data_IF_952374625042
#
_entry.id   IF_952374625042
#
_cell.length_a   1.000
_cell.length_b   1.000
_cell.length_c   1.000
_cell.angle_alpha   90.00
_cell.angle_beta   90.00
_cell.angle_gamma   90.00
#
_symmetry.space_group_name_H-M   'P 1'
#
loop_
_entity.id
_entity.type
_entity.pdbx_description
1 polymer ?
#
# COMPACT_ATOMS: atom_id res chain seq x y z
N UNK A 1 71.44 -30.13 1.34
CA UNK A 1 72.21 -29.21 1.92
C UNK A 1 72.12 -28.42 0.76
N UNK A 2 71.80 -27.20 0.53
CA UNK A 2 70.92 -26.27 0.87
C UNK A 2 70.64 -26.01 -0.45
N UNK A 3 69.05 -25.88 -0.42
CA UNK A 3 67.99 -24.29 0.14
C UNK A 3 67.79 -23.60 -0.84
N UNK A 4 66.95 -23.19 -1.36
CA UNK A 4 66.50 -21.96 -1.91
C UNK A 4 67.40 -21.23 -3.38
N UNK A 5 66.70 -20.56 -4.20
CA UNK A 5 65.70 -19.59 -4.71
C UNK A 5 65.18 -18.91 -5.84
N UNK A 6 64.54 -19.15 -5.73
CA UNK A 6 63.80 -17.95 -7.55
C UNK A 6 63.22 -19.02 -8.53
N UNK A 7 62.36 -20.34 -8.03
CA UNK A 7 61.17 -19.98 -9.11
C UNK A 7 60.04 -19.38 -8.13
N UNK A 8 60.09 -18.15 -8.36
CA UNK A 8 58.36 -17.68 -7.91
C UNK A 8 57.29 -17.61 -8.96
N UNK A 9 57.07 -18.55 -8.49
CA UNK A 9 55.37 -19.18 -8.89
C UNK A 9 54.43 -17.92 -8.54
N UNK A 10 54.61 -17.62 -10.09
CA UNK A 10 53.05 -16.79 -10.08
C UNK A 10 51.72 -17.20 -9.68
N UNK A 11 51.52 -17.44 -8.45
CA UNK A 11 50.63 -17.97 -7.87
C UNK A 11 49.56 -16.43 -8.06
N UNK A 12 49.01 -16.72 -9.14
CA UNK A 12 47.41 -15.46 -9.20
C UNK A 12 46.30 -16.48 -8.17
N UNK A 13 46.45 -15.07 -7.13
CA UNK A 13 45.37 -14.89 -6.45
C UNK A 13 44.37 -14.69 -6.64
N UNK A 14 43.29 -15.80 -7.44
CA UNK A 14 42.32 -15.74 -8.06
C UNK A 14 41.47 -15.20 -6.31
N UNK A 15 41.71 -14.69 -5.60
CA UNK A 15 40.53 -14.29 -4.92
C UNK A 15 38.85 -14.20 -5.74
N UNK A 16 38.23 -14.84 -6.31
CA UNK A 16 36.69 -14.84 -6.57
C UNK A 16 36.47 -14.40 -4.89
N UNK A 17 35.84 -13.26 -5.26
CA UNK A 17 34.68 -12.67 -4.20
C UNK A 17 34.01 -13.00 -4.55
N UNK A 18 33.10 -14.18 -3.66
CA UNK A 18 31.73 -14.74 -3.59
C UNK A 18 31.20 -13.24 -3.08
N UNK A 19 30.59 -12.35 -4.14
CA UNK A 19 29.70 -11.39 -3.96
C UNK A 19 28.38 -12.05 -3.72
N UNK A 20 27.72 -12.54 -2.49
CA UNK A 20 26.75 -12.87 -2.20
C UNK A 20 25.91 -11.80 -3.05
N UNK A 21 25.44 -11.70 -4.75
CA UNK A 21 24.65 -10.67 -4.63
C UNK A 21 23.19 -10.97 -3.81
N UNK A 22 23.50 -10.00 -2.57
CA UNK A 22 21.93 -10.24 -1.58
C UNK A 22 21.23 -9.18 -2.71
N UNK A 23 19.84 -10.32 -2.67
CA UNK A 23 18.79 -10.10 -3.58
C UNK A 23 18.35 -8.21 -3.70
N UNK A 24 18.68 -7.93 -4.50
CA UNK A 24 17.76 -6.02 -4.60
C UNK A 24 16.66 -6.08 -3.56
N UNK A 25 16.95 -5.57 -2.42
CA UNK A 25 15.53 -6.12 -1.77
C UNK A 25 14.24 -5.64 -1.68
N UNK A 26 13.23 -7.13 -1.78
CA UNK A 26 12.12 -7.27 -1.73
C UNK A 26 11.92 -6.10 -0.88
N UNK A 27 9.94 -6.16 -0.99
CA UNK A 27 9.61 -5.72 0.49
C UNK A 27 10.27 -6.19 1.30
N UNK A 28 9.80 -6.30 2.29
CA UNK A 28 9.64 -7.71 3.65
C UNK A 28 8.62 -7.64 4.62
N UNK A 29 7.67 -7.54 4.18
CA UNK A 29 6.26 -7.64 4.57
C UNK A 29 6.14 -8.58 5.01
N UNK A 30 6.77 -10.13 4.42
CA UNK A 30 6.35 -11.48 5.11
C UNK A 30 7.92 -11.65 5.86
N UNK A 31 8.81 -11.00 6.42
CA UNK A 31 9.77 -11.39 6.91
C UNK A 31 9.38 -11.07 8.66
N UNK A 32 9.90 -12.54 9.14
CA UNK A 32 9.86 -13.61 10.39
C UNK A 32 8.35 -13.98 10.55
N UNK A 33 7.97 -14.13 9.56
CA UNK A 33 6.33 -14.85 10.00
C UNK A 33 6.33 -16.30 9.21
N UNK A 34 5.86 -16.85 9.54
CA UNK A 34 6.32 -18.61 9.45
C UNK A 34 5.21 -18.80 8.36
N UNK A 35 4.28 -18.40 8.38
CA UNK A 35 2.72 -18.35 6.84
C UNK A 35 2.79 -17.12 6.62
N UNK A 36 3.15 -16.80 5.67
CA UNK A 36 2.81 -15.45 5.12
C UNK A 36 2.60 -15.65 3.20
N UNK A 37 1.34 -15.12 2.82
CA UNK A 37 0.99 -14.74 1.50
C UNK A 37 1.68 -13.18 1.14
N UNK A 38 2.40 -12.89 0.12
CA UNK A 38 3.12 -11.30 -0.08
C UNK A 38 1.64 -10.82 -1.25
N UNK A 39 1.34 -10.12 -0.87
CA UNK A 39 0.39 -9.58 -1.97
C UNK A 39 0.83 -7.94 -2.09
N UNK A 40 1.26 -7.88 -3.47
CA UNK A 40 1.64 -6.31 -3.99
C UNK A 40 1.12 -5.85 -4.58
N UNK A 41 0.85 -4.50 -3.88
CA UNK A 41 -0.13 -3.50 -4.56
C UNK A 41 0.36 -2.93 -5.96
N UNK A 42 -0.56 -2.03 -6.86
CA UNK A 42 0.01 -1.28 -7.76
C UNK A 42 0.82 -0.13 -6.97
N UNK A 43 1.20 0.32 -8.37
CA UNK A 43 2.36 1.73 -8.16
C UNK A 43 1.05 3.30 -8.24
N UNK A 44 0.93 3.56 -6.67
CA UNK A 44 0.43 4.38 -6.10
C UNK A 44 0.89 5.95 -6.71
N UNK A 45 0.01 6.76 -6.65
CA UNK A 45 0.45 8.07 -7.71
C UNK A 45 0.46 8.97 -6.00
N UNK A 46 1.90 9.69 -5.84
CA UNK A 46 1.71 10.94 -4.75
C UNK A 46 1.69 11.82 -5.03
N UNK A 47 0.38 12.51 -4.87
CA UNK A 47 0.13 14.06 -4.98
C UNK A 47 1.53 14.68 -4.58
N UNK A 48 1.56 16.01 -6.04
CA UNK A 48 2.57 16.81 -5.32
C UNK A 48 1.74 18.05 -4.69
N UNK A 49 1.99 18.39 -3.91
CA UNK A 49 1.55 19.95 -3.24
C UNK A 49 2.39 21.24 -2.71
N UNK A 50 2.31 22.12 -2.86
CA UNK A 50 3.08 22.98 -1.86
C UNK A 50 2.18 23.41 -0.88
N UNK A 51 2.64 23.86 0.20
CA UNK A 51 1.59 24.58 1.29
C UNK A 51 1.98 23.80 2.41
N UNK A 52 1.49 24.00 3.86
CA UNK A 52 1.24 23.56 4.86
C UNK A 52 0.70 22.49 5.42
N UNK A 53 -0.21 22.33 4.63
CA UNK A 53 -1.00 21.09 4.34
C UNK A 53 -0.83 20.19 3.25
N UNK A 54 0.02 19.32 3.34
CA UNK A 54 0.67 18.39 2.68
C UNK A 54 -0.76 17.65 1.49
N UNK A 55 -0.85 17.27 0.85
CA UNK A 55 -1.58 16.56 -0.34
C UNK A 55 -1.23 15.19 0.40
N UNK A 56 -2.29 14.24 0.82
CA UNK A 56 -2.24 13.11 1.04
C UNK A 56 -3.08 11.89 0.05
N UNK A 57 -2.29 10.69 -0.42
CA UNK A 57 -3.23 9.91 -1.02
C UNK A 57 -3.01 8.60 -0.16
N UNK A 58 -4.48 7.98 -0.14
CA UNK A 58 -5.00 6.34 0.51
C UNK A 58 -5.30 5.38 -0.41
N UNK A 59 -4.63 4.46 -0.21
CA UNK A 59 -4.64 3.09 -0.87
C UNK A 59 -4.60 1.96 -0.03
N UNK A 60 -6.41 1.37 -0.19
CA UNK A 60 -6.37 0.27 0.88
C UNK A 60 -6.42 -1.10 -0.14
N UNK A 61 -4.76 -2.29 0.66
CA UNK A 61 -5.12 -3.67 0.10
C UNK A 61 -6.13 -4.44 1.16
N UNK A 62 -5.96 -5.42 0.55
CA UNK A 62 -7.25 -7.00 1.24
C UNK A 62 -6.46 -8.15 1.10
N UNK A 63 -6.30 -8.52 2.07
CA UNK A 63 -5.65 -9.89 2.04
C UNK A 63 -6.51 -10.60 1.63
N UNK A 64 -6.50 -12.15 0.60
CA UNK A 64 -7.53 -12.59 0.25
C UNK A 64 -7.67 -13.78 0.81
N UNK A 65 -8.77 -14.92 0.39
CA UNK A 65 -8.82 -16.11 1.52
C UNK A 65 -9.23 -15.67 3.03
N UNK A 66 -10.03 -14.73 3.24
CA UNK A 66 -10.14 -14.54 4.45
C UNK A 66 -8.95 -14.21 5.52
N UNK A 67 -7.59 -14.06 4.98
CA UNK A 67 -6.65 -13.83 5.75
C UNK A 67 -6.30 -12.75 6.66
N UNK A 68 -5.51 -12.21 7.65
CA UNK A 68 -5.05 -11.15 8.21
C UNK A 68 -4.23 -10.65 7.89
N UNK A 69 -3.74 -8.76 8.00
CA UNK A 69 -2.67 -8.52 7.60
C UNK A 69 -1.65 -8.93 8.88
N UNK A 70 -0.65 -9.27 8.58
CA UNK A 70 0.55 -9.69 9.29
C UNK A 70 1.89 -8.76 8.91
N UNK A 71 1.94 -8.32 8.44
CA UNK A 71 3.00 -7.50 8.03
C UNK A 71 2.58 -6.39 6.72
N UNK A 72 3.50 -5.34 6.86
CA UNK A 72 3.35 -3.96 5.96
C UNK A 72 4.58 -3.54 5.35
N UNK A 73 4.88 -3.33 4.35
CA UNK A 73 5.90 -2.47 3.35
C UNK A 73 5.96 -1.42 2.37
N UNK A 74 6.55 -0.70 2.29
CA UNK A 74 6.45 0.05 0.68
C UNK A 74 7.93 0.14 -0.01
N UNK A 75 7.28 0.04 -1.17
CA UNK A 75 8.63 0.35 -1.94
C UNK A 75 8.13 1.88 -2.70
N UNK A 76 9.46 2.75 -2.18
CA UNK A 76 9.19 4.15 -3.31
C UNK A 76 9.89 4.51 -3.98
N UNK A 77 9.29 5.49 -5.59
CA UNK A 77 9.81 5.80 -6.43
C UNK A 77 11.17 7.09 -6.25
N UNK A 78 10.60 7.56 -4.97
CA UNK A 78 11.77 8.53 -4.45
C UNK A 78 11.64 8.74 -2.71
N UNK A 79 12.61 9.12 -2.43
CA UNK A 79 12.76 9.01 -0.74
C UNK A 79 12.40 10.03 -0.08
N UNK A 80 11.65 11.41 -0.92
CA UNK A 80 11.08 12.31 -0.29
C UNK A 80 9.77 11.70 0.20
N UNK A 81 9.24 10.42 -0.51
CA UNK A 81 7.94 10.30 -0.01
C UNK A 81 7.61 9.47 1.40
N UNK A 82 6.80 10.15 2.22
CA UNK A 82 6.37 9.36 3.15
C UNK A 82 5.32 8.75 3.68
N UNK A 83 5.38 7.48 4.17
CA UNK A 83 4.17 6.25 3.82
C UNK A 83 4.13 6.08 5.65
N UNK A 84 2.58 6.12 5.70
CA UNK A 84 2.18 5.49 6.69
C UNK A 84 0.90 4.54 6.98
N UNK A 85 1.26 3.58 7.97
CA UNK A 85 0.67 2.29 7.59
C UNK A 85 -1.15 2.38 8.57
N UNK A 86 -2.10 2.43 8.41
CA UNK A 86 -3.24 2.44 9.33
C UNK A 86 -3.67 1.05 8.82
N UNK A 87 -3.66 0.16 10.06
CA UNK A 87 -4.30 -1.43 10.74
C UNK A 87 -5.17 -1.37 11.52
N UNK A 88 -6.52 -2.17 11.05
CA UNK A 88 -6.85 -2.12 12.55
C UNK A 88 -6.37 -3.08 13.27
N UNK A 89 -5.74 -2.99 14.62
CA UNK A 89 -5.51 -3.72 16.08
C UNK A 89 -6.75 -3.86 16.39
N UNK A 90 -6.62 -5.51 16.56
CA UNK A 90 -8.08 -6.11 17.70
C UNK A 90 -6.70 -6.98 18.88
N UNK A 91 -7.58 -7.12 20.40
CA UNK A 91 -6.96 -7.52 20.92
C UNK A 91 -7.41 -9.10 21.29
N UNK A 92 -6.62 -9.98 21.55
CA UNK A 92 -5.04 -9.74 21.59
C UNK A 92 -4.09 -9.10 20.16
N UNK A 93 -3.47 -8.23 19.78
CA UNK A 93 -2.54 -8.17 19.12
C UNK A 93 -0.83 -8.90 19.20
N UNK A 94 -0.38 -10.23 18.24
CA UNK A 94 0.97 -10.42 18.55
C UNK A 94 1.46 -9.10 17.66
N UNK A 95 2.75 -8.43 18.52
CA UNK A 95 3.07 -7.50 17.66
C UNK A 95 3.35 -7.73 16.25
N UNK A 96 3.15 -6.94 15.10
CA UNK A 96 3.28 -7.05 13.88
C UNK A 96 2.04 -7.61 13.20
N UNK A 97 1.24 -7.96 13.91
CA UNK A 97 -0.25 -8.66 13.31
C UNK A 97 -1.74 -8.21 13.44
N UNK A 98 -2.01 -7.49 12.77
CA UNK A 98 -3.60 -6.83 12.55
C UNK A 98 -4.57 -7.96 12.93
N UNK A 99 -5.91 -7.79 13.10
CA UNK A 99 -7.01 -8.60 13.35
C UNK A 99 -7.82 -8.36 12.04
N UNK A 100 -7.21 -7.70 11.35
CA UNK A 100 -7.98 -6.78 10.33
C UNK A 100 -7.70 -7.57 8.51
N UNK A 101 -8.54 -7.52 7.45
CA UNK A 101 -8.28 -8.29 6.19
C UNK A 101 -7.20 -7.19 5.34
N UNK A 102 -7.19 -6.12 5.89
CA UNK A 102 -7.08 -5.10 5.35
C UNK A 102 -6.21 -3.90 5.70
N UNK A 103 -5.22 -3.21 4.94
CA UNK A 103 -4.13 -2.05 5.48
C UNK A 103 -4.33 -0.89 4.47
N UNK A 104 -4.75 0.45 5.16
CA UNK A 104 -4.68 1.33 4.45
C UNK A 104 -2.91 2.22 4.05
N UNK A 105 -2.44 2.57 3.35
CA UNK A 105 -1.49 3.11 3.13
C UNK A 105 -1.92 4.30 2.69
N UNK A 106 -1.24 5.52 3.64
CA UNK A 106 -1.22 6.80 3.32
C UNK A 106 -0.09 7.26 2.65
N UNK A 107 0.31 7.88 1.38
CA UNK A 107 1.56 8.27 1.22
C UNK A 107 1.23 10.08 0.83
N UNK A 108 2.29 10.51 1.37
CA UNK A 108 2.57 12.32 1.01
C UNK A 108 3.91 12.44 0.62
N UNK A 109 4.10 13.35 -0.04
CA UNK A 109 5.01 13.85 -0.51
C UNK A 109 6.23 15.10 0.21
N UNK A 110 7.05 14.77 0.88
CA UNK A 110 7.91 15.79 1.53
C UNK A 110 9.39 16.20 0.94
N UNK A 111 9.01 16.01 -0.17
CA UNK A 111 10.59 16.88 -0.75
C UNK A 111 10.49 18.13 -1.14
N UNK A 112 11.04 18.95 -2.33
CA UNK A 112 10.98 20.11 -2.54
C UNK A 112 11.10 20.21 -4.09
N UNK A 113 11.42 18.74 -4.78
CA UNK A 113 11.38 18.74 -6.33
C UNK A 113 9.79 18.48 -6.63
N UNK A 114 9.28 19.03 -8.22
CA UNK A 114 8.03 18.63 -8.88
C UNK A 114 8.31 17.80 -9.31
N UNK A 115 9.06 16.57 -8.77
CA UNK A 115 8.68 15.01 -9.77
C UNK A 115 7.51 13.96 -9.72
N UNK A 116 6.84 13.92 -10.34
CA UNK A 116 5.74 12.58 -10.30
C UNK A 116 6.39 11.81 -9.26
N UNK A 117 5.84 11.09 -8.37
CA UNK A 117 6.14 10.65 -7.25
C UNK A 117 5.31 9.22 -7.25
N UNK A 118 5.77 8.13 -6.88
CA UNK A 118 4.68 6.79 -6.46
C UNK A 118 5.64 5.96 -5.46
N UNK A 119 4.63 5.47 -5.05
CA UNK A 119 4.76 4.14 -3.58
C UNK A 119 4.07 2.98 -4.22
N UNK A 120 4.88 1.68 -3.97
CA UNK A 120 4.47 0.72 -4.20
C UNK A 120 3.89 -0.19 -2.88
N UNK A 121 2.38 -0.49 -2.72
CA UNK A 121 2.01 -1.03 -0.85
C UNK A 121 2.51 -2.25 -1.16
N UNK A 122 2.78 -2.99 -0.25
CA UNK A 122 2.84 -4.54 0.19
C UNK A 122 2.12 -4.73 1.99
N UNK A 123 0.98 -5.95 1.39
CA UNK A 123 0.87 -6.48 2.83
C UNK A 123 1.25 -7.83 2.72
N UNK A 124 1.95 -8.60 3.84
CA UNK A 124 1.63 -10.03 4.44
C UNK A 124 0.95 -10.49 4.85
N UNK A 125 0.10 -11.83 4.09
CA UNK A 125 -1.48 -12.17 4.77
C UNK A 125 -0.81 -13.64 5.09
N UNK A 126 -1.97 -13.56 6.66
CA UNK A 126 -1.31 -15.12 7.41
C UNK A 126 -3.20 -15.05 7.73
N UNK A 127 -2.88 -16.41 7.86
CA UNK A 127 -4.53 -17.29 8.17
C UNK A 127 -4.59 -16.72 9.66
N UNK A 128 -6.18 -16.57 9.74
CA UNK A 128 -6.55 -15.68 11.28
C UNK A 128 -6.62 -16.96 12.26
N UNK A 129 -5.47 -16.86 13.33
CA UNK A 129 -5.90 -17.66 14.32
C UNK A 129 -6.55 -17.14 15.06
N UNK A 130 -7.51 -18.12 15.88
CA UNK A 130 -8.60 -17.63 17.08
C UNK A 130 -8.13 -17.21 18.27
N UNK A 131 -9.24 -16.51 18.88
CA UNK A 131 -8.94 -15.60 20.46
C UNK A 131 -9.67 -16.58 20.98
N UNK A 132 -9.39 -16.78 22.13
CA UNK A 132 -10.41 -17.63 23.15
C UNK A 132 -11.38 -16.13 24.26
N UNK A 133 -12.32 -16.61 24.68
CA UNK A 133 -13.46 -15.68 25.88
C UNK A 133 -12.29 -15.73 26.58
N UNK A 134 -12.48 -14.20 27.09
CA UNK A 134 -12.13 -13.75 28.08
C UNK A 134 -13.35 -13.42 29.01
N UNK A 135 -12.99 -13.45 30.36
CA UNK A 135 -13.99 -12.95 31.69
C UNK A 135 -13.86 -11.19 31.54
N UNK A 136 -14.96 -10.41 31.87
CA UNK A 136 -14.29 -9.38 31.93
C UNK A 136 -14.12 -9.23 33.03
N UNK A 137 -12.73 -8.05 33.23
CA UNK A 137 -12.34 -7.52 34.94
C UNK A 137 -12.57 -6.15 34.92
N UNK A 138 -13.91 -5.13 34.46
CA UNK A 138 -14.11 -4.03 34.48
C UNK A 138 -16.14 -4.21 34.07
N UNK A 139 -16.21 -3.12 35.04
CA UNK A 139 -17.58 -2.36 34.50
C UNK A 139 -18.33 -0.98 34.17
N UNK A 140 -18.73 -1.07 33.48
CA UNK A 140 -19.15 0.05 32.80
C UNK A 140 -18.44 0.62 31.89
N UNK A 141 -17.88 0.14 30.91
CA UNK A 141 -16.94 -0.10 30.06
C UNK A 141 -17.61 0.01 28.49
N UNK A 142 -17.07 0.96 27.74
CA UNK A 142 -17.63 0.58 26.50
C UNK A 142 -16.31 0.29 25.47
N UNK A 143 -16.54 -1.08 24.97
CA UNK A 143 -14.94 -1.58 24.38
C UNK A 143 -15.36 -0.65 23.43
N UNK A 144 -14.05 -0.80 22.61
CA UNK A 144 -13.12 -0.30 21.20
C UNK A 144 -14.35 -0.65 20.25
N UNK A 145 -15.40 0.09 19.63
CA UNK A 145 -16.09 -0.19 18.72
C UNK A 145 -15.44 -0.41 17.17
N UNK A 146 -16.78 -0.70 16.41
CA UNK A 146 -16.42 -0.41 14.70
C UNK A 146 -16.64 0.68 14.08
N UNK A 147 -16.60 2.20 14.78
CA UNK A 147 -17.39 3.78 14.69
C UNK A 147 -17.22 3.87 12.93
N UNK A 148 -16.49 3.73 12.54
CA UNK A 148 -16.09 3.75 11.31
C UNK A 148 -15.61 2.24 10.06
N UNK A 149 -16.36 2.73 9.18
CA UNK A 149 -16.49 1.56 7.74
C UNK A 149 -15.93 1.97 6.63
N UNK A 150 -14.77 1.73 6.08
CA UNK A 150 -14.43 1.97 4.66
C UNK A 150 -14.75 0.74 3.64
N UNK A 151 -15.49 1.40 2.88
CA UNK A 151 -15.90 0.73 1.56
C UNK A 151 -15.30 1.46 0.63
N UNK A 152 -14.84 0.25 0.02
CA UNK A 152 -13.79 0.46 -1.40
C UNK A 152 -14.37 -0.47 -2.59
N UNK A 153 -13.94 0.65 -3.89
CA UNK A 153 -14.23 -0.01 -5.23
C UNK A 153 -13.07 0.58 -6.07
N UNK A 154 -11.99 -0.49 -6.22
CA UNK A 154 -11.29 -0.20 -7.67
C UNK A 154 -11.64 -0.72 -8.87
N UNK A 155 -11.60 -0.09 -10.09
CA UNK A 155 -12.06 0.10 -11.03
C UNK A 155 -10.79 0.13 -11.98
N UNK A 156 -10.39 -0.41 -12.93
CA UNK A 156 -9.73 -0.62 -14.22
C UNK A 156 -9.73 0.76 -15.13
N UNK A 157 -9.23 1.31 -15.32
CA UNK A 157 -9.29 2.93 -16.25
C UNK A 157 -8.76 2.74 -17.53
N UNK A 158 -9.65 3.02 -18.40
CA UNK A 158 -9.49 3.03 -19.89
C UNK A 158 -9.14 4.38 -20.77
N UNK A 159 -8.40 4.18 -21.69
CA UNK A 159 -8.75 5.69 -22.59
C UNK A 159 -10.39 6.23 -22.52
N UNK A 160 -10.39 7.43 -22.43
CA UNK A 160 -11.80 8.11 -22.75
C UNK A 160 -12.32 8.48 -21.00
N UNK A 161 -13.41 8.78 -20.61
CA UNK A 161 -13.74 9.18 -19.56
C UNK A 161 -14.66 8.38 -18.65
N UNK A 162 -14.60 7.89 -17.75
CA UNK A 162 -15.82 7.23 -16.70
C UNK A 162 -16.02 7.86 -15.43
N UNK A 163 -17.28 7.22 -14.95
CA UNK A 163 -17.15 7.75 -13.62
C UNK A 163 -17.55 6.45 -12.95
N UNK A 164 -16.99 6.76 -11.84
CA UNK A 164 -16.82 5.27 -10.50
C UNK A 164 -17.76 5.77 -9.38
N UNK A 165 -18.48 5.50 -8.32
CA UNK A 165 -19.09 5.53 -7.75
C UNK A 165 -18.98 4.92 -6.36
N UNK A 166 -18.71 5.10 -5.01
CA UNK A 166 -19.34 4.41 -3.81
C UNK A 166 -20.33 5.00 -2.96
N UNK A 167 -21.31 4.35 -2.01
CA UNK A 167 -21.78 4.80 -1.12
C UNK A 167 -21.40 3.82 0.62
N UNK A 168 -22.38 4.53 0.97
CA UNK A 168 -22.63 3.72 2.20
C UNK A 168 -24.17 3.32 2.00
N UNK A 169 -23.83 1.94 3.15
CA UNK A 169 -25.01 0.97 3.19
C UNK A 169 -26.47 2.40 4.03
N UNK A 170 -27.58 2.19 3.83
CA UNK A 170 -28.56 2.41 4.62
C UNK A 170 -28.62 2.66 5.91
N UNK A 171 -28.75 3.66 6.20
CA UNK A 171 -28.35 4.00 7.97
C UNK A 171 -27.35 5.12 8.08
N UNK A 172 -25.75 4.55 6.96
CA UNK A 172 -24.85 4.99 7.36
C UNK A 172 -24.51 6.09 6.85
N UNK A 173 -23.56 7.12 7.60
CA UNK A 173 -23.63 8.63 6.64
C UNK A 173 -22.15 8.86 5.81
N UNK A 174 -21.59 9.53 4.84
CA UNK A 174 -20.38 9.44 4.74
C UNK A 174 -19.79 10.52 5.50
N UNK A 175 -18.43 9.92 6.19
CA UNK A 175 -17.56 11.23 7.05
C UNK A 175 -16.17 11.15 6.69
N UNK A 176 -15.79 10.77 5.46
CA UNK A 176 -14.72 10.80 5.10
C UNK A 176 -14.46 10.41 3.05
N UNK A 177 -13.77 10.83 2.61
CA UNK A 177 -13.75 10.43 1.14
C UNK A 177 -12.43 10.28 0.53
N UNK A 178 -11.76 9.39 -0.27
CA UNK A 178 -10.64 9.65 -0.74
C UNK A 178 -10.83 8.95 -2.07
N UNK A 179 -9.47 9.03 -2.98
CA UNK A 179 -9.47 8.64 -3.97
C UNK A 179 -7.87 8.16 -4.54
N UNK A 180 -7.74 7.16 -5.15
CA UNK A 180 -6.47 6.90 -5.54
C UNK A 180 -5.97 6.62 -7.10
N UNK A 181 -4.92 7.06 -7.47
CA UNK A 181 -4.33 6.00 -8.90
C UNK A 181 -3.26 5.07 -8.65
N UNK A 182 -3.27 3.89 -9.48
CA UNK A 182 -2.48 3.29 -9.28
C UNK A 182 -2.08 2.24 -10.51
N UNK A 183 -0.71 1.85 -11.04
CA UNK A 183 -0.38 1.35 -12.26
C UNK A 183 0.48 -0.24 -11.59
N UNK A 184 -0.01 -1.02 -12.37
CA UNK A 184 0.32 -2.55 -11.97
C UNK A 184 1.34 -2.48 -13.14
N UNK A 185 2.75 -2.48 -12.71
CA UNK A 185 3.90 -2.92 -13.27
C UNK A 185 5.36 -2.93 -12.64
N UNK A 186 6.12 -3.43 -13.41
CA UNK A 186 7.31 -3.81 -12.08
C UNK A 186 8.09 -2.92 -12.41
N UNK A 187 8.12 -1.42 -12.65
CA UNK A 187 8.76 -0.40 -12.26
C UNK A 187 7.91 0.80 -11.87
N UNK A 188 8.45 1.68 -11.25
CA UNK A 188 7.54 3.46 -11.03
C UNK A 188 7.04 3.33 -12.40
N UNK A 189 5.57 3.78 -12.63
CA UNK A 189 5.22 4.63 -13.57
C UNK A 189 6.17 5.75 -14.09
N UNK A 190 6.26 6.65 -15.37
CA UNK A 190 6.95 7.36 -15.60
C UNK A 190 6.01 8.57 -15.56
N UNK A 191 6.27 10.15 -15.48
CA UNK A 191 5.78 10.90 -15.44
C UNK A 191 4.50 11.27 -16.04
N UNK A 192 4.74 10.96 -17.75
CA UNK A 192 4.02 11.11 -18.73
C UNK A 192 3.08 10.02 -18.55
N UNK A 193 3.44 9.00 -17.97
CA UNK A 193 2.21 7.60 -18.08
C UNK A 193 1.32 8.35 -16.65
N UNK A 194 1.91 9.46 -15.63
CA UNK A 194 1.12 9.70 -14.29
C UNK A 194 0.10 10.43 -15.18
N UNK A 195 0.66 11.60 -16.14
CA UNK A 195 -0.18 12.56 -16.69
C UNK A 195 -1.03 12.23 -17.54
N UNK A 196 -1.17 11.37 -18.03
CA UNK A 196 -2.37 10.82 -18.66
C UNK A 196 -3.57 9.68 -17.95
N UNK A 197 -3.35 10.49 -16.98
CA UNK A 197 -4.53 10.01 -15.97
C UNK A 197 -5.10 10.91 -15.30
N UNK A 198 -6.13 11.66 -14.92
CA UNK A 198 -6.43 12.67 -14.11
C UNK A 198 -8.35 12.53 -13.65
N UNK A 199 -8.19 12.52 -12.90
CA UNK A 199 -9.99 12.81 -11.85
C UNK A 199 -10.18 13.52 -10.92
N UNK A 200 -11.53 13.95 -10.87
CA UNK A 200 -11.94 14.63 -9.91
C UNK A 200 -13.14 14.31 -8.84
N UNK A 201 -12.95 14.21 -7.70
CA UNK A 201 -13.79 13.59 -6.80
C UNK A 201 -15.16 14.81 -6.31
N UNK A 202 -16.03 14.22 -6.18
CA UNK A 202 -16.76 14.82 -5.53
C UNK A 202 -18.05 13.80 -4.73
N UNK A 203 -18.18 14.61 -3.64
CA UNK A 203 -19.80 13.90 -2.80
C UNK A 203 -20.91 14.56 -3.13
N UNK A 204 -21.27 13.62 -3.71
CA UNK A 204 -23.29 14.27 -3.88
C UNK A 204 -23.76 12.88 -3.58
N UNK A 205 -25.42 13.27 -2.76
CA UNK A 205 -26.26 12.19 -2.62
C UNK A 205 -25.86 10.79 -2.05
N UNK A 206 -25.40 11.27 -1.49
CA UNK A 206 -24.24 10.30 0.09
C UNK A 206 -23.70 9.10 -0.66
N UNK A 207 -23.09 9.73 -1.80
CA UNK A 207 -22.25 8.87 -3.09
C UNK A 207 -21.05 9.51 -2.92
N UNK A 208 -19.89 9.00 -2.55
CA UNK A 208 -18.89 9.55 -3.42
C UNK A 208 -18.51 8.96 -5.03
N UNK A 209 -18.04 9.98 -5.71
CA UNK A 209 -18.33 9.74 -7.14
C UNK A 209 -17.28 10.65 -7.54
N UNK A 210 -16.03 9.31 -8.28
CA UNK A 210 -14.68 10.32 -8.77
C UNK A 210 -14.85 10.00 -10.30
N UNK A 211 -14.99 11.45 -11.10
CA UNK A 211 -14.80 11.12 -12.79
C UNK A 211 -13.27 11.17 -12.83
N UNK A 212 -13.53 10.36 -14.08
CA UNK A 212 -11.69 9.66 -14.38
C UNK A 212 -11.42 10.11 -15.68
N UNK A 213 -10.49 10.57 -16.17
CA UNK A 213 -10.35 10.44 -17.77
C UNK A 213 -8.80 9.75 -17.54
N UNK A 214 -8.77 9.08 -18.95
CA UNK A 214 -7.38 8.07 -19.12
C UNK A 214 -7.34 8.45 -20.77
N UNK A 215 -6.19 8.86 -21.12
CA UNK A 215 -5.07 9.03 -22.55
C UNK A 215 -5.68 7.77 -22.71
N UNK A 216 -4.74 7.51 -24.65
CA UNK A 216 -4.23 6.70 -24.86
C UNK A 216 -3.61 5.97 -24.64
N UNK A 217 -2.34 5.92 -23.72
CA UNK A 217 -0.84 5.46 -23.28
C UNK A 217 -1.38 4.52 -22.20
N UNK A 218 -2.78 4.50 -21.53
CA UNK A 218 -3.43 3.64 -20.71
C UNK A 218 -3.37 1.97 -21.56
N UNK A 219 -3.23 2.56 -23.09
CA UNK A 219 -3.91 1.03 -23.46
C UNK A 219 -2.73 0.06 -23.45
N UNK A 220 -1.85 0.25 -22.98
CA UNK A 220 -0.74 -0.72 -22.62
C UNK A 220 -0.53 -1.07 -21.52
N UNK A 221 -1.40 -0.50 -20.66
CA UNK A 221 -1.21 -0.48 -18.92
C UNK A 221 -2.27 -0.67 -18.04
N UNK A 222 -2.30 -1.65 -17.02
CA UNK A 222 -3.39 -1.99 -16.40
C UNK A 222 -3.05 -0.57 -15.40
N UNK A 223 -3.56 0.25 -15.54
CA UNK A 223 -3.83 1.23 -14.39
C UNK A 223 -5.38 1.28 -13.65
N UNK A 224 -5.69 1.81 -12.64
CA UNK A 224 -6.58 1.86 -11.98
C UNK A 224 -6.98 2.94 -10.99
N UNK A 225 -8.15 3.44 -10.45
CA UNK A 225 -8.91 3.88 -9.68
C UNK A 225 -9.66 3.19 -8.30
N UNK A 226 -8.77 3.29 -7.61
CA UNK A 226 -9.31 2.89 -6.30
C UNK A 226 -10.16 4.35 -5.22
N UNK A 227 -11.64 3.92 -5.54
CA UNK A 227 -12.82 5.18 -4.34
C UNK A 227 -13.00 4.82 -3.13
N UNK A 228 -12.70 5.48 -2.02
CA UNK A 228 -13.17 5.57 -0.67
C UNK A 228 -14.16 6.42 0.01
N UNK A 229 -15.08 5.98 0.80
CA UNK A 229 -16.34 6.26 1.26
C UNK A 229 -15.79 5.47 2.73
N UNK A 230 -15.68 6.37 3.79
CA UNK A 230 -15.40 6.35 5.08
C UNK A 230 -16.59 6.75 5.88
N UNK A 231 -17.34 5.49 6.41
CA UNK A 231 -18.97 5.62 6.56
C UNK A 231 -19.52 5.50 8.30
N UNK A 232 -19.59 6.22 8.61
CA UNK A 232 -19.91 6.52 10.24
C UNK A 232 -21.51 5.97 10.06
N UNK A 233 -22.52 5.28 11.60
CA UNK A 233 -23.55 5.51 11.78
C UNK A 233 -24.04 3.99 11.96
N UNK A 234 -22.95 3.01 11.35
CA UNK A 234 -23.44 1.53 11.80
C UNK A 234 -23.84 0.98 13.15
N UNK A 235 -25.17 1.04 13.54
CA UNK A 235 -25.06 0.64 15.14
C UNK A 235 -24.74 -1.12 15.12
#
# INVERSE_FOLDING_TARGET
MKRLARIVVVLASLTIALVVATSAGGANECEGLQVCVPVAGPWVVVPQGGGTQRPEVEYQLTCPRRHVVGGLDAELSHRGIDVSFSGRLGSPVNPGITTTRSAVFKGSYVGDSARATSFRPYIGCMPAAGGGPRVPTAVAIVPPGTPTVRRVKTVRVRPGSASVSVACVKGERIVGSSHAFGFFARMPPSASLISGIAGARIVRDGRVVVRVRGDAELGGVRAVVQVHAVCAGAR
#
